data_IF_779041056255
#
_entry.id   IF_779041056255
#
_cell.length_a   1.000
_cell.length_b   1.000
_cell.length_c   1.000
_cell.angle_alpha   90.00
_cell.angle_beta   90.00
_cell.angle_gamma   90.00
#
_symmetry.space_group_name_H-M   'P 1'
#
loop_
_entity.id
_entity.type
_entity.pdbx_description
1 polymer ?
#
# COMPACT_ATOMS: atom_id res chain seq x y z
N UNK A 1 23.19 52.58 24.76
CA UNK A 1 23.28 50.95 23.59
C UNK A 1 22.73 49.73 24.64
N UNK A 2 21.87 49.32 24.77
CA UNK A 2 21.67 48.43 25.57
C UNK A 2 21.41 46.81 24.89
N UNK A 3 22.22 46.33 25.92
CA UNK A 3 22.72 44.39 24.98
C UNK A 3 21.31 43.67 25.68
N UNK A 4 20.54 43.33 24.95
CA UNK A 4 19.69 42.46 25.11
C UNK A 4 20.45 40.91 24.84
N UNK A 5 20.19 40.09 25.77
CA UNK A 5 20.49 38.75 26.08
C UNK A 5 19.44 37.99 25.89
N UNK A 6 19.18 37.10 24.90
CA UNK A 6 18.21 36.66 24.75
C UNK A 6 18.82 34.78 25.55
N UNK A 7 18.44 34.75 25.99
CA UNK A 7 18.56 33.45 27.15
C UNK A 7 17.47 32.00 26.06
N UNK A 8 18.35 31.53 25.07
CA UNK A 8 17.70 30.01 24.84
C UNK A 8 17.84 29.53 25.71
N UNK A 9 16.88 28.57 26.56
CA UNK A 9 16.65 27.46 27.03
C UNK A 9 16.38 26.30 26.17
N UNK A 10 17.44 25.79 25.80
CA UNK A 10 16.88 24.23 24.89
C UNK A 10 16.82 23.22 25.91
N UNK A 11 15.37 23.19 26.30
CA UNK A 11 15.28 21.70 26.62
C UNK A 11 15.86 20.59 25.95
N UNK A 12 16.78 19.56 26.37
CA UNK A 12 16.91 18.78 25.89
C UNK A 12 16.30 17.47 26.69
N UNK A 13 15.16 17.06 25.23
CA UNK A 13 14.70 16.12 25.42
C UNK A 13 14.98 14.84 25.11
N UNK A 14 15.99 14.49 25.79
CA UNK A 14 17.27 13.16 24.36
C UNK A 14 17.36 12.30 26.35
N UNK A 15 16.10 11.36 26.98
CA UNK A 15 16.69 10.64 27.77
C UNK A 15 15.55 9.77 28.14
N UNK A 16 14.58 8.55 27.12
CA UNK A 16 13.46 7.82 27.28
C UNK A 16 14.01 6.57 26.61
N UNK A 17 15.13 6.60 26.29
CA UNK A 17 15.35 5.16 25.02
C UNK A 17 16.33 3.99 25.45
N UNK A 18 17.14 4.77 26.83
CA UNK A 18 17.99 3.72 27.14
C UNK A 18 17.56 2.50 27.95
N UNK A 19 15.96 2.76 28.80
CA UNK A 19 15.79 1.56 29.82
C UNK A 19 14.77 0.34 29.06
N UNK A 20 14.56 0.06 27.50
CA UNK A 20 13.49 -0.97 27.19
C UNK A 20 14.59 -2.63 27.58
N UNK A 21 14.32 -2.56 28.07
CA UNK A 21 14.57 -4.59 28.30
C UNK A 21 14.28 -4.95 27.04
N UNK A 22 14.76 -6.31 26.47
CA UNK A 22 13.64 -6.74 25.40
C UNK A 22 12.43 -7.39 25.86
N UNK A 23 11.23 -6.49 25.95
CA UNK A 23 10.07 -7.55 26.09
C UNK A 23 9.97 -8.25 24.54
N UNK A 24 9.97 -9.71 25.10
CA UNK A 24 9.37 -10.68 23.86
C UNK A 24 8.01 -9.60 23.73
N UNK A 25 7.95 -9.48 21.79
CA UNK A 25 6.48 -9.35 21.66
C UNK A 25 5.31 -10.18 21.55
N UNK A 26 5.48 -10.68 22.92
CA UNK A 26 3.98 -11.27 23.56
C UNK A 26 2.95 -10.69 22.56
N UNK A 27 2.50 -12.05 21.66
CA UNK A 27 1.22 -11.93 20.95
C UNK A 27 0.29 -10.85 21.52
N UNK A 28 -0.30 -9.92 21.10
CA UNK A 28 -1.49 -9.34 21.19
C UNK A 28 -2.59 -10.00 20.71
N UNK A 29 -2.49 -11.25 20.92
CA UNK A 29 -3.55 -11.60 20.86
C UNK A 29 -4.62 -11.48 22.08
N UNK A 30 -4.44 -10.22 22.43
CA UNK A 30 -5.62 -9.32 23.67
C UNK A 30 -7.32 -8.94 22.90
N UNK A 31 -8.25 -9.88 23.59
CA UNK A 31 -8.95 -9.92 23.07
C UNK A 31 -9.84 -8.34 23.34
N UNK A 32 -10.62 -7.69 22.16
CA UNK A 32 -11.45 -7.18 21.65
C UNK A 32 -12.63 -8.84 21.60
N UNK A 33 -13.03 -9.22 22.60
CA UNK A 33 -14.34 -9.92 22.75
C UNK A 33 -15.54 -8.86 22.44
N UNK A 34 -15.92 -8.16 21.59
CA UNK A 34 -17.16 -7.82 21.16
C UNK A 34 -17.23 -8.87 19.47
N UNK A 35 -18.10 -9.45 19.90
CA UNK A 35 -18.80 -10.43 19.03
C UNK A 35 -19.30 -9.73 17.91
N UNK A 36 -18.35 -9.01 16.85
CA UNK A 36 -18.80 -8.73 15.58
C UNK A 36 -19.65 -9.40 14.85
N UNK A 37 -21.10 -9.79 14.83
CA UNK A 37 -21.42 -10.76 14.01
C UNK A 37 -21.04 -10.53 12.64
N UNK A 38 -20.27 -11.70 12.34
CA UNK A 38 -19.86 -12.09 11.33
C UNK A 38 -20.59 -12.31 9.99
N UNK A 39 -22.18 -12.01 10.02
CA UNK A 39 -22.91 -12.36 8.83
C UNK A 39 -22.25 -12.30 7.39
N UNK A 40 -21.09 -13.47 6.97
CA UNK A 40 -20.89 -13.10 5.85
C UNK A 40 -21.91 -13.69 5.07
N UNK A 41 -22.26 -12.47 3.74
CA UNK A 41 -22.91 -12.63 2.87
C UNK A 41 -21.85 -12.56 1.61
N UNK A 42 -21.52 -13.75 0.87
CA UNK A 42 -20.96 -13.54 -0.49
C UNK A 42 -20.75 -12.84 -0.91
N UNK A 43 -19.11 -12.52 -0.89
CA UNK A 43 -18.01 -11.48 -1.74
C UNK A 43 -18.38 -12.22 -3.13
N UNK A 44 -18.20 -11.60 -4.54
CA UNK A 44 -18.92 -11.91 -5.27
C UNK A 44 -17.57 -13.07 -5.47
N UNK A 45 -18.46 -14.46 -6.42
CA UNK A 45 -17.84 -15.72 -6.96
C UNK A 45 -16.69 -15.29 -8.07
N UNK A 46 -15.29 -15.79 -7.22
CA UNK A 46 -13.90 -15.58 -8.79
C UNK A 46 -14.32 -16.33 -10.29
N UNK A 47 -14.05 -15.14 -10.79
CA UNK A 47 -14.23 -15.78 -12.50
C UNK A 47 -13.10 -17.23 -12.40
N UNK A 48 -13.92 -17.42 -13.78
CA UNK A 48 -13.44 -19.14 -13.60
C UNK A 48 -11.71 -19.29 -14.22
N UNK A 49 -11.48 -20.21 -13.45
CA UNK A 49 -9.86 -20.09 -14.14
C UNK A 49 -9.75 -20.65 -15.89
N UNK A 50 -10.03 -19.74 -16.55
CA UNK A 50 -9.18 -19.69 -18.22
C UNK A 50 -7.93 -20.12 -18.99
N UNK A 51 -7.78 -20.56 -19.64
CA UNK A 51 -6.18 -20.95 -20.32
C UNK A 51 -5.86 -19.26 -20.53
N UNK A 52 -4.58 -19.37 -21.12
CA UNK A 52 -3.98 -17.97 -21.64
C UNK A 52 -4.70 -17.25 -22.24
N UNK A 53 -5.40 -16.42 -21.98
CA UNK A 53 -5.81 -14.66 -22.51
C UNK A 53 -5.41 -14.07 -23.00
N UNK A 54 -5.09 -13.21 -23.75
CA UNK A 54 -4.74 -12.50 -24.53
C UNK A 54 -5.63 -11.20 -24.49
N UNK A 55 -5.58 -9.93 -24.24
CA UNK A 55 -5.91 -8.61 -24.23
C UNK A 55 -5.46 -8.19 -25.55
N UNK A 56 -6.27 -7.66 -26.45
CA UNK A 56 -5.64 -6.69 -27.48
C UNK A 56 -5.69 -5.30 -27.41
N UNK A 57 -4.57 -4.47 -27.11
CA UNK A 57 -4.64 -3.06 -26.91
C UNK A 57 -5.53 -2.07 -28.00
N UNK A 58 -5.27 -0.73 -28.37
CA UNK A 58 -6.18 -0.09 -29.45
C UNK A 58 -5.13 -0.10 -30.34
N UNK A 59 -3.65 0.10 -29.79
CA UNK A 59 -2.64 -0.22 -31.26
C UNK A 59 -2.77 -1.57 -31.88
N UNK A 60 -3.47 -2.59 -31.53
CA UNK A 60 -3.13 -3.90 -32.52
C UNK A 60 -2.22 -4.82 -31.25
N UNK A 61 -1.20 -4.76 -29.97
CA UNK A 61 -0.85 -5.33 -29.31
C UNK A 61 -1.49 -6.14 -28.61
N UNK A 62 -0.91 -7.61 -28.71
CA UNK A 62 -1.36 -8.67 -27.59
C UNK A 62 -0.94 -8.62 -26.36
N UNK A 63 -1.21 -8.25 -25.16
CA UNK A 63 -0.91 -8.42 -23.91
C UNK A 63 -1.74 -9.69 -23.04
N UNK A 64 -0.68 -10.69 -22.60
CA UNK A 64 -1.27 -11.22 -21.70
C UNK A 64 -1.76 -11.51 -20.50
N UNK A 65 -2.61 -12.06 -20.44
CA UNK A 65 -3.76 -11.93 -19.53
C UNK A 65 -3.49 -12.73 -18.43
N UNK A 66 -2.98 -12.15 -17.00
CA UNK A 66 -2.25 -12.76 -16.18
C UNK A 66 -3.71 -12.99 -15.23
N UNK A 67 -3.85 -14.03 -14.37
CA UNK A 67 -4.97 -14.42 -13.34
C UNK A 67 -4.59 -15.32 -12.37
N UNK A 68 -3.57 -15.26 -11.45
CA UNK A 68 -2.74 -15.62 -10.74
C UNK A 68 -3.40 -15.90 -9.53
N UNK A 69 -3.76 -17.09 -8.82
CA UNK A 69 -4.14 -17.57 -7.46
C UNK A 69 -3.08 -17.97 -6.55
N UNK A 70 -2.57 -16.61 -5.88
CA UNK A 70 -1.92 -17.45 -4.49
C UNK A 70 -2.44 -17.59 -3.35
N UNK A 71 -2.31 -18.60 -3.36
CA UNK A 71 -3.15 -19.18 -1.70
C UNK A 71 -1.97 -19.24 -0.52
N UNK A 72 -2.50 -18.43 0.68
CA UNK A 72 -1.59 -18.67 1.75
C UNK A 72 -1.43 -20.14 1.97
N UNK A 73 0.07 -20.64 1.36
CA UNK A 73 0.62 -21.61 1.92
C UNK A 73 0.94 -21.83 3.45
N UNK A 74 0.51 -22.97 3.92
CA UNK A 74 0.29 -22.91 5.29
C UNK A 74 1.98 -22.64 5.87
N UNK A 75 1.91 -22.02 6.66
CA UNK A 75 3.12 -21.33 7.46
C UNK A 75 4.18 -22.10 7.71
N UNK A 76 3.30 -23.41 8.63
CA UNK A 76 3.70 -24.48 9.13
C UNK A 76 4.77 -25.24 8.36
N UNK A 77 4.29 -25.74 6.67
CA UNK A 77 4.54 -26.13 6.02
C UNK A 77 6.75 -25.43 5.80
N UNK A 78 6.49 -24.25 6.04
CA UNK A 78 8.13 -23.78 5.55
C UNK A 78 8.60 -23.52 7.18
N UNK A 79 8.28 -24.17 7.94
CA UNK A 79 9.30 -24.75 9.59
C UNK A 79 10.04 -24.73 9.57
N UNK A 80 10.04 -26.28 8.66
CA UNK A 80 11.30 -27.14 8.45
C UNK A 80 12.08 -26.60 7.41
N UNK A 81 11.93 -25.53 6.54
CA UNK A 81 12.93 -25.04 5.89
C UNK A 81 13.68 -23.63 6.48
N UNK A 82 15.31 -24.00 6.00
CA UNK A 82 15.93 -22.67 5.74
C UNK A 82 14.94 -21.31 5.40
N UNK A 83 15.26 -20.61 5.95
CA UNK A 83 14.57 -19.01 6.03
C UNK A 83 15.18 -18.27 4.61
N UNK A 84 16.09 -18.72 4.16
CA UNK A 84 16.62 -18.25 2.91
C UNK A 84 15.96 -18.72 1.62
N UNK A 85 15.60 -20.49 1.98
CA UNK A 85 15.33 -21.06 0.90
C UNK A 85 13.80 -20.72 1.22
N UNK A 86 12.72 -19.99 2.33
CA UNK A 86 11.23 -19.86 1.92
C UNK A 86 11.06 -19.49 0.36
N UNK A 87 9.55 -19.33 0.32
CA UNK A 87 9.29 -18.12 -0.54
C UNK A 87 9.13 -17.01 -0.05
N UNK A 88 8.59 -16.04 -0.24
CA UNK A 88 8.17 -14.28 -0.23
C UNK A 88 6.64 -14.85 0.46
N UNK A 89 6.22 -13.91 1.01
CA UNK A 89 4.47 -13.99 1.33
C UNK A 89 4.03 -14.01 0.16
N UNK A 90 2.96 -14.85 0.14
CA UNK A 90 2.44 -14.64 -1.27
C UNK A 90 1.14 -13.62 -1.56
N UNK A 91 0.79 -12.91 -0.61
CA UNK A 91 0.19 -11.89 -0.46
C UNK A 91 1.29 -10.63 -0.88
N UNK A 92 2.64 -10.41 -1.26
CA UNK A 92 3.67 -9.42 -1.64
C UNK A 92 4.04 -9.40 -2.87
N UNK A 93 4.15 -9.00 -3.83
CA UNK A 93 4.30 -9.13 -5.49
C UNK A 93 4.52 -7.70 -5.93
N UNK A 94 5.82 -7.24 -6.04
CA UNK A 94 6.18 -6.43 -6.82
C UNK A 94 5.86 -5.91 -8.78
N UNK A 95 4.57 -4.69 -8.83
CA UNK A 95 4.09 -5.02 -9.70
C UNK A 95 5.15 -4.58 -11.13
N UNK A 96 5.08 -5.47 -12.21
CA UNK A 96 5.88 -5.55 -13.48
C UNK A 96 5.29 -4.89 -14.64
N UNK A 97 6.20 -3.75 -15.49
CA UNK A 97 5.91 -3.47 -16.41
C UNK A 97 5.35 -4.24 -17.41
N UNK A 98 3.99 -4.42 -18.84
CA UNK A 98 3.77 -5.58 -19.45
C UNK A 98 3.60 -4.91 -20.34
N UNK A 99 2.85 -3.69 -20.72
CA UNK A 99 2.85 -2.52 -22.60
C UNK A 99 2.45 -1.06 -21.97
N UNK A 100 3.14 -0.08 -22.71
CA UNK A 100 2.40 0.97 -22.88
C UNK A 100 2.09 1.51 -24.10
N UNK A 101 0.53 1.70 -23.91
CA UNK A 101 0.33 2.17 -25.37
C UNK A 101 -0.02 3.48 -25.22
N UNK A 102 1.21 4.20 -26.70
CA UNK A 102 1.07 5.50 -26.85
C UNK A 102 -0.09 6.05 -27.27
N UNK A 103 -0.78 7.20 -26.81
CA UNK A 103 -1.96 7.55 -27.21
C UNK A 103 -1.58 9.50 -28.38
N UNK A 104 -2.09 9.50 -29.33
CA UNK A 104 -1.64 10.68 -30.09
C UNK A 104 -2.36 11.75 -29.28
N UNK A 105 -1.81 12.72 -28.84
CA UNK A 105 -2.52 13.65 -28.07
C UNK A 105 -2.93 13.97 -26.58
N UNK A 106 -2.83 12.27 -26.30
CA UNK A 106 -3.16 11.85 -25.00
C UNK A 106 -1.75 11.43 -23.91
N UNK A 107 -2.02 11.39 -22.87
CA UNK A 107 -1.07 10.70 -21.84
C UNK A 107 -1.23 9.02 -22.17
N UNK A 108 -0.26 8.06 -22.39
CA UNK A 108 -0.17 6.34 -22.73
C UNK A 108 -1.06 5.97 -22.03
N UNK A 109 -1.79 5.03 -22.06
CA UNK A 109 -2.12 3.81 -20.98
C UNK A 109 -0.88 2.72 -20.35
N UNK A 110 -1.03 2.58 -19.58
CA UNK A 110 0.06 2.00 -18.96
C UNK A 110 -0.69 0.46 -18.29
N UNK A 111 -0.55 -0.42 -18.83
CA UNK A 111 -0.49 -2.06 -18.20
C UNK A 111 0.55 -2.68 -17.33
N UNK A 112 -0.08 -2.93 -16.28
CA UNK A 112 1.17 -3.56 -15.05
C UNK A 112 0.66 -5.02 -14.81
N UNK A 113 1.19 -6.00 -14.59
CA UNK A 113 0.85 -7.18 -13.92
C UNK A 113 1.17 -7.25 -12.10
N UNK A 114 0.56 -8.38 -11.60
CA UNK A 114 0.99 -8.28 -10.30
C UNK A 114 0.54 -7.51 -9.66
N UNK A 115 -0.88 -6.74 -10.19
CA UNK A 115 -1.96 -6.16 -8.88
C UNK A 115 -2.84 -7.10 -8.41
N UNK A 116 -2.49 -6.77 -6.66
CA UNK A 116 -3.72 -7.30 -5.95
C UNK A 116 -5.01 -6.92 -5.93
N UNK A 117 -5.65 -7.22 -7.03
CA UNK A 117 -7.26 -7.00 -6.93
C UNK A 117 -8.33 -7.13 -5.63
N UNK A 118 -7.96 -8.30 -5.35
CA UNK A 118 -8.68 -8.21 -4.22
C UNK A 118 -8.09 -9.71 -3.15
N UNK A 119 -8.79 -9.84 -1.98
CA UNK A 119 -8.38 -10.81 -0.74
C UNK A 119 -9.56 -11.52 -1.00
N UNK A 120 -9.18 -13.01 -0.36
CA UNK A 120 -10.75 -13.87 0.46
C UNK A 120 -10.71 -14.46 1.38
N UNK A 121 -11.32 -14.36 2.23
CA UNK A 121 -10.88 -15.76 3.30
C UNK A 121 -11.50 -16.92 1.97
N UNK A 122 -10.93 -18.15 2.91
CA UNK A 122 -11.18 -19.83 1.95
C UNK A 122 -12.44 -20.30 2.65
N UNK A 123 -12.69 -21.53 1.98
CA UNK A 123 -13.94 -21.96 2.18
C UNK A 123 -13.79 -22.63 3.66
N UNK A 124 -15.31 -22.80 3.95
CA UNK A 124 -15.14 -23.18 5.46
C UNK A 124 -14.38 -24.66 5.84
N UNK A 125 -13.53 -24.69 6.50
CA UNK A 125 -12.74 -26.11 6.79
C UNK A 125 -11.29 -26.15 6.55
N UNK A 126 -11.01 -24.79 5.85
CA UNK A 126 -9.31 -24.47 5.93
C UNK A 126 -8.75 -23.99 6.87
N UNK A 127 -7.67 -24.68 7.70
CA UNK A 127 -6.87 -24.87 8.82
C UNK A 127 -6.20 -23.32 9.02
N UNK A 128 -6.21 -22.88 7.86
CA UNK A 128 -5.62 -21.24 8.13
C UNK A 128 -6.19 -20.92 6.27
N UNK A 129 -6.02 -19.57 6.08
CA UNK A 129 -5.69 -19.27 4.47
C UNK A 129 -6.80 -18.04 4.17
N UNK A 130 -6.08 -16.99 3.88
CA UNK A 130 -5.99 -15.62 2.99
C UNK A 130 -5.93 -16.29 1.80
N UNK A 131 -6.63 -16.19 0.60
CA UNK A 131 -6.03 -16.00 -0.96
C UNK A 131 -5.99 -14.54 -1.22
N UNK A 132 -4.69 -14.24 -2.24
CA UNK A 132 -4.93 -12.84 -2.66
C UNK A 132 -4.78 -13.46 -4.38
N UNK A 133 -5.56 -12.69 -4.63
CA UNK A 133 -5.71 -12.54 -6.36
C UNK A 133 -4.97 -11.18 -7.71
N UNK A 134 -4.21 -12.14 -8.05
CA UNK A 134 -3.37 -11.27 -8.69
C UNK A 134 -3.86 -10.93 -10.39
N UNK A 135 -3.35 -9.95 -10.64
CA UNK A 135 -4.47 -9.55 -11.96
C UNK A 135 -3.27 -8.53 -13.22
N UNK A 136 -3.19 -8.89 -14.13
CA UNK A 136 -2.82 -7.67 -14.86
C UNK A 136 -3.76 -6.42 -15.38
N UNK A 137 -3.90 -5.28 -15.19
CA UNK A 137 -4.54 -4.17 -15.59
C UNK A 137 -3.88 -3.05 -16.25
N UNK A 138 -4.70 -2.36 -16.79
CA UNK A 138 -5.14 -1.37 -17.69
C UNK A 138 -4.72 0.16 -16.85
N UNK A 139 -4.11 1.25 -16.47
CA UNK A 139 -4.06 2.23 -16.11
C UNK A 139 -4.10 3.55 -16.81
N UNK A 140 -4.72 4.35 -16.79
CA UNK A 140 -5.19 5.66 -17.75
C UNK A 140 -4.73 6.88 -16.71
N UNK A 141 -3.44 7.11 -16.63
CA UNK A 141 -3.31 8.38 -15.20
C UNK A 141 -4.19 10.12 -15.63
N UNK A 142 -4.38 10.01 -16.71
CA UNK A 142 -5.19 10.88 -17.02
C UNK A 142 -7.04 11.21 -16.09
N UNK A 143 -7.34 9.74 -15.83
CA UNK A 143 -8.72 9.88 -15.20
C UNK A 143 -8.43 10.16 -13.57
N UNK A 144 -6.69 10.36 -13.42
CA UNK A 144 -7.07 10.33 -11.68
C UNK A 144 -7.82 11.58 -11.57
N UNK A 145 -8.29 11.74 -10.46
CA UNK A 145 -9.28 12.79 -9.83
C UNK A 145 -8.81 13.11 -8.56
N UNK A 146 -8.46 12.16 -7.30
CA UNK A 146 -7.98 12.55 -6.47
C UNK A 146 -6.85 11.81 -5.54
N UNK A 147 -5.87 12.39 -4.91
CA UNK A 147 -5.08 11.78 -4.41
C UNK A 147 -5.11 11.81 -2.79
N UNK A 148 -4.88 10.33 -2.19
CA UNK A 148 -5.04 10.21 -0.37
C UNK A 148 -4.04 10.10 0.23
N UNK A 149 -3.19 10.34 1.16
CA UNK A 149 -2.73 9.95 2.15
C UNK A 149 -3.36 9.18 2.79
N UNK A 150 -3.13 8.02 2.94
CA UNK A 150 -3.47 6.87 3.76
C UNK A 150 -2.75 6.28 5.24
N UNK A 151 -3.36 5.95 6.16
CA UNK A 151 -2.69 5.64 7.48
C UNK A 151 -3.39 4.38 8.15
N UNK A 152 -2.41 2.97 8.23
CA UNK A 152 -3.34 2.13 9.03
C UNK A 152 -2.73 1.94 10.52
N UNK A 153 -3.01 2.60 11.53
CA UNK A 153 -1.97 2.41 12.62
C UNK A 153 -2.32 1.00 13.42
N UNK A 154 -1.38 0.50 14.28
CA UNK A 154 -1.30 -0.63 14.29
C UNK A 154 -0.54 -0.70 15.52
N UNK A 155 -0.89 -1.30 16.79
CA UNK A 155 0.30 -1.12 18.12
C UNK A 155 1.49 -0.95 18.12
N UNK A 156 2.30 -0.46 18.99
CA UNK A 156 1.55 0.61 19.93
C UNK A 156 1.09 1.94 18.87
N UNK A 157 -0.03 2.10 18.93
CA UNK A 157 -1.16 2.78 18.08
C UNK A 157 -0.88 4.40 17.85
N UNK A 158 0.00 4.94 19.06
CA UNK A 158 0.49 5.93 19.22
C UNK A 158 1.90 6.29 18.24
N UNK A 159 3.07 5.19 17.75
CA UNK A 159 4.30 5.47 17.62
C UNK A 159 4.56 4.48 16.19
N UNK A 160 3.33 3.89 16.08
CA UNK A 160 3.24 2.74 14.82
C UNK A 160 2.24 2.86 13.79
N UNK A 161 2.34 2.60 12.58
CA UNK A 161 1.63 3.16 11.11
C UNK A 161 2.31 2.14 10.22
N UNK A 162 0.87 1.65 9.49
CA UNK A 162 1.43 1.34 8.06
C UNK A 162 1.02 2.66 6.82
N UNK A 163 2.09 3.30 6.04
CA UNK A 163 1.14 4.21 4.96
C UNK A 163 1.30 3.99 3.64
N UNK A 164 0.25 4.23 3.06
CA UNK A 164 -0.15 4.28 1.33
C UNK A 164 -0.55 5.59 1.22
N UNK A 165 -0.54 5.62 -0.61
CA UNK A 165 -0.42 6.64 -1.36
C UNK A 165 -1.78 5.72 -2.17
N UNK A 166 -3.12 6.64 -1.75
CA UNK A 166 -4.22 6.47 -2.45
C UNK A 166 -4.30 7.29 -4.10
N UNK A 167 -4.66 6.55 -5.09
CA UNK A 167 -5.29 7.38 -6.19
C UNK A 167 -6.44 7.08 -6.58
N UNK A 168 -7.49 7.80 -6.86
CA UNK A 168 -8.71 7.87 -7.12
C UNK A 168 -9.00 8.32 -8.60
N UNK A 169 -9.64 7.33 -9.13
CA UNK A 169 -10.48 7.37 -10.60
C UNK A 169 -11.12 7.83 -11.05
N UNK A 170 -11.82 8.54 -12.35
CA UNK A 170 -12.80 8.31 -12.90
C UNK A 170 -13.04 6.92 -13.29
N UNK A 171 -14.09 6.68 -13.64
CA UNK A 171 -14.73 5.48 -14.40
C UNK A 171 -13.65 4.59 -15.97
N UNK A 172 -13.48 3.24 -15.67
CA UNK A 172 -12.57 3.25 -16.59
C UNK A 172 -10.75 3.73 -16.62
N UNK A 173 -10.54 3.91 -15.38
CA UNK A 173 -8.66 4.37 -15.20
C UNK A 173 -7.92 3.57 -14.05
N UNK A 174 -9.19 2.63 -14.01
CA UNK A 174 -8.09 1.58 -13.53
C UNK A 174 -8.98 0.47 -13.35
N UNK A 175 -8.40 -0.81 -14.56
CA UNK A 175 -9.35 -1.53 -15.21
C UNK A 175 -8.58 -2.95 -15.45
N UNK A 176 -9.05 -4.29 -14.78
CA UNK A 176 -8.45 -5.26 -14.76
C UNK A 176 -8.59 -5.62 -16.25
N UNK A 177 -8.00 -6.74 -16.93
CA UNK A 177 -8.00 -7.01 -18.30
C UNK A 177 -9.25 -8.09 -17.95
N UNK A 178 -10.05 -8.71 -16.99
CA UNK A 178 -11.52 -9.23 -17.25
C UNK A 178 -12.52 -7.76 -17.68
N UNK A 179 -11.99 -6.49 -17.96
CA UNK A 179 -13.08 -5.22 -17.48
C UNK A 179 -13.87 -4.66 -16.33
N UNK A 180 -13.17 -5.53 -15.22
CA UNK A 180 -13.86 -4.97 -13.87
C UNK A 180 -12.75 -4.01 -13.47
N UNK A 181 -13.45 -2.85 -12.94
CA UNK A 181 -12.76 -1.33 -12.87
C UNK A 181 -12.98 -1.34 -11.65
N UNK A 182 -11.96 -0.46 -10.91
CA UNK A 182 -11.36 -0.26 -9.41
C UNK A 182 -11.77 1.65 -8.96
N UNK A 183 -12.32 1.71 -8.46
CA UNK A 183 -11.86 3.00 -8.12
C UNK A 183 -10.69 3.38 -7.52
N UNK A 184 -9.76 2.46 -7.07
CA UNK A 184 -8.99 3.29 -6.60
C UNK A 184 -7.83 2.13 -6.26
N UNK A 185 -6.42 3.15 -7.27
CA UNK A 185 -4.99 2.43 -7.48
C UNK A 185 -4.54 2.38 -5.39
N UNK A 186 -3.89 1.95 -5.08
CA UNK A 186 -3.24 1.62 -3.65
C UNK A 186 -1.70 1.65 -3.78
N UNK A 187 -0.72 2.32 -3.67
CA UNK A 187 0.78 1.98 -3.73
C UNK A 187 1.28 1.75 -2.19
N UNK A 188 1.29 0.85 -1.32
CA UNK A 188 1.99 0.43 -0.42
C UNK A 188 3.57 -0.08 -0.66
N UNK A 189 4.34 0.85 0.21
CA UNK A 189 5.38 0.03 0.29
C UNK A 189 5.98 -0.89 2.02
N UNK A 190 6.34 -2.13 1.67
CA UNK A 190 6.05 -2.76 2.46
C UNK A 190 7.44 -3.35 3.11
N UNK A 191 7.99 -3.56 4.19
CA UNK A 191 9.23 -5.14 4.27
C UNK A 191 8.44 -6.12 3.61
N UNK A 192 9.48 -6.57 2.55
CA UNK A 192 9.36 -7.77 1.58
C UNK A 192 10.23 -9.27 2.84
N UNK A 193 8.88 -9.65 3.05
CA UNK A 193 8.97 -10.92 4.08
C UNK A 193 8.77 -12.32 3.42
N UNK A 194 9.70 -13.14 4.24
CA UNK A 194 9.66 -15.03 3.62
C UNK A 194 7.98 -15.51 4.48
N UNK A 195 7.45 -16.55 3.82
CA UNK A 195 6.34 -17.04 4.34
C UNK A 195 5.93 -17.12 6.13
N UNK A 196 7.24 -17.43 6.97
CA UNK A 196 7.01 -17.70 7.97
C UNK A 196 7.57 -16.59 8.97
N UNK A 197 8.19 -15.75 7.75
CA UNK A 197 9.34 -14.56 8.83
C UNK A 197 7.94 -13.82 9.33
N UNK A 198 7.92 -12.70 10.51
CA UNK A 198 6.94 -11.79 11.54
C UNK A 198 7.90 -10.58 11.11
N UNK A 199 7.26 -9.25 10.74
CA UNK A 199 7.77 -7.86 10.97
C UNK A 199 8.12 -7.85 12.30
N UNK A 200 9.45 -6.49 12.68
CA UNK A 200 9.36 -6.62 14.00
C UNK A 200 10.41 -5.15 13.79
N UNK A 201 10.06 -4.17 14.22
CA UNK A 201 10.03 -2.72 14.07
C UNK A 201 11.78 -2.28 14.16
N UNK A 202 12.54 -3.42 15.77
CA UNK A 202 13.83 -3.48 16.38
C UNK A 202 14.43 -4.63 14.97
N UNK A 203 13.58 -5.57 14.09
CA UNK A 203 13.95 -6.27 13.04
C UNK A 203 14.51 -5.07 11.81
N UNK A 204 13.44 -4.26 11.34
CA UNK A 204 13.45 -3.46 10.55
C UNK A 204 14.37 -2.32 10.97
N UNK A 205 15.00 -1.29 11.73
CA UNK A 205 15.57 -0.21 12.02
C UNK A 205 16.98 -1.15 11.82
N UNK A 206 17.48 -2.30 12.39
CA UNK A 206 18.70 -2.41 13.14
C UNK A 206 19.56 -3.40 11.64
N UNK A 207 18.31 -4.18 10.93
CA UNK A 207 18.64 -5.98 11.04
C UNK A 207 19.19 -6.62 9.88
N UNK A 208 19.15 -5.20 8.58
CA UNK A 208 19.33 -4.84 7.03
C UNK A 208 18.30 -6.19 6.27
N UNK A 209 17.42 -6.91 7.54
CA UNK A 209 17.23 -8.08 6.95
C UNK A 209 15.80 -8.17 6.32
N UNK A 210 14.76 -7.17 6.14
CA UNK A 210 14.07 -7.07 5.07
C UNK A 210 14.51 -6.17 3.65
N UNK A 211 13.95 -7.00 2.61
CA UNK A 211 14.23 -5.93 1.62
C UNK A 211 12.58 -5.06 1.43
N UNK A 212 12.80 -4.56 0.46
CA UNK A 212 11.44 -3.67 0.17
C UNK A 212 10.76 -4.57 -0.87
N UNK A 213 9.25 -4.45 -0.83
CA UNK A 213 8.55 -4.23 -2.09
C UNK A 213 7.42 -3.48 -1.40
N UNK A 214 7.31 -2.63 -3.17
CA UNK A 214 6.18 -2.24 -3.25
C UNK A 214 4.94 -3.04 -3.78
N UNK A 215 3.92 -2.48 -3.59
CA UNK A 215 2.84 -3.49 -3.48
C UNK A 215 1.38 -2.53 -4.32
N UNK A 216 0.57 -3.07 -5.40
CA UNK A 216 -0.15 -1.95 -5.76
C UNK A 216 -1.26 -3.33 -5.98
N UNK A 217 -2.24 -2.23 -4.97
CA UNK A 217 -3.62 -3.02 -4.93
C UNK A 217 -4.90 -2.11 -5.17
N UNK A 218 -6.03 -2.62 -5.37
CA UNK A 218 -7.25 -2.15 -5.61
C UNK A 218 -7.61 -1.10 -3.55
N UNK A 219 -8.37 -0.19 -3.72
CA UNK A 219 -8.72 -0.14 -2.79
C UNK A 219 -9.36 -0.64 -2.02
N UNK A 220 -10.40 -1.52 -2.35
CA UNK A 220 -11.13 -2.65 -1.83
C UNK A 220 -10.35 -3.49 -0.98
N UNK A 221 -9.07 -4.06 -1.82
CA UNK A 221 -8.04 -4.81 -1.51
C UNK A 221 -7.82 -4.53 -0.18
N UNK A 222 -7.00 -3.11 -0.11
CA UNK A 222 -6.38 -2.49 0.70
C UNK A 222 -7.29 -2.31 2.05
N UNK A 223 -8.04 -1.74 1.56
CA UNK A 223 -9.91 -2.05 3.13
C UNK A 223 -9.59 -3.60 3.66
N UNK A 224 -9.78 -4.70 2.70
CA UNK A 224 -10.34 -5.76 3.04
C UNK A 224 -9.18 -6.39 4.33
N UNK A 225 -7.73 -5.90 3.37
CA UNK A 225 -6.74 -6.81 4.39
C UNK A 225 -6.64 -6.05 5.69
N UNK A 226 -6.91 -4.31 6.05
CA UNK A 226 -6.49 -3.82 6.61
C UNK A 226 -7.71 -3.93 7.79
N UNK A 227 -8.91 -3.93 7.46
CA UNK A 227 -10.19 -4.14 8.36
C UNK A 227 -10.02 -5.46 8.75
N UNK A 228 -10.97 -5.82 7.75
CA UNK A 228 -11.28 -7.72 7.98
C UNK A 228 -10.15 -8.20 8.63
N UNK A 229 -9.00 -8.53 8.13
CA UNK A 229 -8.51 -9.36 7.86
C UNK A 229 -6.65 -9.10 9.38
N UNK A 230 -7.64 -7.83 9.36
CA UNK A 230 -6.11 -7.15 11.22
C UNK A 230 -6.51 -6.39 11.67
N UNK A 231 -7.99 -6.31 11.96
CA UNK A 231 -9.06 -5.88 12.60
C UNK A 231 -8.43 -4.23 13.09
N UNK A 232 -7.97 -3.86 12.34
CA UNK A 232 -7.21 -2.24 12.23
C UNK A 232 -8.09 -1.36 11.90
N UNK A 233 -8.43 0.36 11.60
CA UNK A 233 -9.07 0.97 11.18
C UNK A 233 -8.09 1.67 10.21
N UNK A 234 -8.88 2.58 9.28
CA UNK A 234 -7.87 2.94 8.31
C UNK A 234 -8.37 4.64 7.98
N UNK A 235 -7.52 5.36 8.36
CA UNK A 235 -7.23 6.98 8.43
C UNK A 235 -6.67 6.74 7.13
N UNK A 236 -7.43 8.25 6.42
CA UNK A 236 -7.02 8.69 5.22
C UNK A 236 -6.98 10.40 4.76
N UNK A 237 -6.34 10.83 4.07
CA UNK A 237 -6.60 12.88 4.02
C UNK A 237 -6.52 12.61 2.34
N UNK A 238 -7.32 13.49 2.01
CA UNK A 238 -7.40 13.90 0.74
C UNK A 238 -5.97 15.20 0.40
N UNK A 239 -4.87 14.62 -0.01
CA UNK A 239 -3.87 15.67 -0.74
C UNK A 239 -4.81 17.16 -1.42
N UNK A 240 -4.44 18.09 -1.18
CA UNK A 240 -5.06 19.49 -1.88
C UNK A 240 -3.87 19.41 -2.56
N UNK A 241 -4.30 18.73 -3.74
CA UNK A 241 -3.40 19.12 -5.41
C UNK A 241 -3.92 20.08 -5.83
N UNK A 242 -3.32 21.17 -7.15
CA UNK A 242 -3.89 21.16 -8.23
C UNK A 242 -4.08 20.05 -9.48
N UNK A 243 -4.56 20.27 -10.24
CA UNK A 243 -4.38 19.46 -11.43
C UNK A 243 -2.84 19.02 -11.85
N UNK A 244 -2.60 20.21 -11.91
CA UNK A 244 -0.75 19.67 -12.22
C UNK A 244 0.07 19.17 -11.65
N UNK A 245 -0.38 19.03 -10.18
CA UNK A 245 0.52 18.49 -8.59
C UNK A 245 -0.02 17.01 -8.51
N UNK A 246 -1.49 16.67 -8.96
CA UNK A 246 -1.96 15.57 -8.93
C UNK A 246 -1.33 14.28 -10.56
N UNK A 247 -1.16 15.38 -11.90
CA UNK A 247 -0.54 14.46 -12.97
C UNK A 247 0.83 14.34 -12.26
N UNK A 248 1.50 15.13 -11.64
CA UNK A 248 3.59 15.06 -11.14
C UNK A 248 3.02 13.80 -10.47
N UNK A 249 2.35 13.81 -9.27
CA UNK A 249 2.22 12.92 -8.24
C UNK A 249 1.98 11.37 -8.78
N UNK A 250 0.78 11.10 -9.83
CA UNK A 250 0.54 10.09 -10.52
C UNK A 250 1.58 9.53 -11.08
N UNK A 251 2.71 10.49 -12.17
CA UNK A 251 3.82 10.36 -12.94
C UNK A 251 5.00 9.46 -11.80
N UNK A 252 5.17 10.32 -10.82
CA UNK A 252 6.16 9.95 -9.66
C UNK A 252 5.99 8.18 -8.89
N UNK A 253 4.47 8.31 -8.97
CA UNK A 253 3.82 6.86 -8.23
C UNK A 253 4.41 6.44 -8.99
N UNK A 254 3.78 6.07 -10.78
CA UNK A 254 4.46 4.96 -11.79
C UNK A 254 5.85 5.01 -11.52
N UNK A 255 6.85 5.56 -11.88
CA UNK A 255 7.88 5.73 -11.84
C UNK A 255 8.62 4.51 -10.87
N UNK A 256 7.80 4.91 -9.64
CA UNK A 256 8.24 4.06 -8.35
C UNK A 256 8.08 2.45 -8.57
N UNK A 257 6.57 2.70 -9.27
CA UNK A 257 6.02 1.41 -8.99
C UNK A 257 7.44 0.14 -9.73
N UNK A 258 7.32 1.01 -11.23
CA UNK A 258 8.05 0.25 -11.93
C UNK A 258 9.91 0.24 -11.92
N UNK A 259 10.29 0.62 -10.85
CA UNK A 259 11.40 0.97 -10.44
C UNK A 259 12.47 -0.48 -9.93
N UNK A 260 13.50 -0.90 -10.37
CA UNK A 260 14.25 -2.50 -9.95
C UNK A 260 14.55 -1.87 -8.29
N UNK A 261 13.93 -2.21 -7.51
CA UNK A 261 14.10 -1.77 -5.62
C UNK A 261 14.91 -3.32 -5.19
N UNK A 262 15.42 -3.98 -6.08
CA UNK A 262 16.31 -5.42 -5.44
C UNK A 262 17.12 -5.20 -4.32
N UNK A 263 17.71 -4.20 -4.40
CA UNK A 263 19.15 -3.66 -3.93
C UNK A 263 18.67 -2.92 -2.45
N UNK A 264 17.32 -2.38 -2.50
CA UNK A 264 16.70 -1.74 -1.59
C UNK A 264 16.64 -2.40 -0.09
N UNK A 265 17.00 -1.75 1.07
CA UNK A 265 16.58 -2.47 2.49
C UNK A 265 15.48 -1.50 3.42
N UNK A 266 14.71 -2.33 3.50
CA UNK A 266 13.44 -1.38 4.54
C UNK A 266 14.42 -1.23 5.90
N UNK A 267 14.07 -0.06 5.92
CA UNK A 267 14.48 1.11 7.47
C UNK A 267 13.24 1.50 7.84
N UNK A 268 12.87 1.30 9.48
CA UNK A 268 11.53 1.24 10.31
C UNK A 268 11.73 3.19 10.24
N UNK A 269 12.84 3.64 10.08
CA UNK A 269 13.07 5.12 10.22
C UNK A 269 13.56 6.19 8.93
N UNK A 270 14.10 5.63 7.89
CA UNK A 270 14.55 5.89 7.00
C UNK A 270 14.33 5.45 5.51
N UNK A 271 13.88 4.33 5.64
CA UNK A 271 13.46 3.83 4.28
C UNK A 271 12.19 2.96 4.66
N UNK A 272 10.83 3.42 4.99
CA UNK A 272 9.86 2.53 5.70
C UNK A 272 8.98 3.35 4.75
N UNK A 273 7.04 2.97 4.74
CA UNK A 273 5.97 2.78 4.07
C UNK A 273 5.96 4.56 4.58
N UNK A 274 5.87 4.88 5.51
CA UNK A 274 6.11 6.33 5.89
C UNK A 274 6.67 7.70 5.19
N UNK A 275 8.41 7.11 5.65
CA UNK A 275 9.26 7.95 5.10
C UNK A 275 8.90 7.96 3.27
N UNK A 276 8.61 6.63 2.65
CA UNK A 276 8.37 6.35 0.68
C UNK A 276 6.94 7.54 0.74
N UNK A 277 6.08 7.20 1.40
CA UNK A 277 4.46 7.90 1.07
C UNK A 277 4.98 9.37 0.96
N UNK A 278 5.74 10.01 1.98
CA UNK A 278 6.00 10.96 2.53
C UNK A 278 7.04 11.82 1.23
N UNK A 279 8.14 11.04 0.97
CA UNK A 279 8.57 11.27 -0.14
C UNK A 279 8.18 11.51 -1.69
N UNK A 280 7.12 10.79 -1.63
CA UNK A 280 6.72 10.89 -3.29
C UNK A 280 5.14 12.11 -2.89
N UNK A 281 4.88 12.32 -1.77
CA UNK A 281 4.03 13.30 -1.84
C UNK A 281 4.90 14.70 -1.51
N UNK A 282 5.58 14.86 -1.28
CA UNK A 282 7.04 15.97 -1.06
C UNK A 282 7.43 16.08 -2.42
N UNK A 283 7.51 15.15 -3.36
CA UNK A 283 8.44 15.16 -4.93
C UNK A 283 7.67 16.59 -5.37
N UNK A 284 6.39 16.43 -5.37
CA UNK A 284 5.81 17.47 -6.28
C UNK A 284 5.78 18.65 -6.00
N UNK A 285 6.33 19.11 -4.68
CA UNK A 285 6.47 20.74 -4.30
C UNK A 285 7.76 20.90 -4.64
N UNK A 286 8.07 22.27 -4.74
CA UNK A 286 9.30 22.89 -5.10
C UNK A 286 10.73 22.59 -3.95
N UNK A 287 11.94 22.39 -3.96
CA UNK A 287 12.75 22.22 -2.88
C UNK A 287 12.44 23.08 -1.46
N UNK A 288 12.17 24.01 -1.68
CA UNK A 288 12.68 24.84 -0.76
C UNK A 288 11.00 24.66 0.21
N UNK A 289 9.93 23.95 -0.14
CA UNK A 289 8.86 24.00 0.18
C UNK A 289 8.62 22.38 0.91
N UNK A 290 9.73 21.96 0.30
CA UNK A 290 9.91 20.03 1.26
C UNK A 290 10.36 20.03 2.63
N UNK A 291 9.81 18.90 3.63
CA UNK A 291 10.06 19.02 4.78
C UNK A 291 11.48 18.11 4.77
N UNK A 292 12.58 18.60 5.60
CA UNK A 292 13.98 18.21 5.21
C UNK A 292 13.30 16.88 5.80
N UNK A 293 14.38 16.00 5.40
CA UNK A 293 14.74 14.29 5.90
C UNK A 293 15.43 14.51 7.59
N UNK A 294 16.88 14.66 7.37
CA UNK A 294 17.36 15.60 8.51
C UNK A 294 17.54 16.77 9.31
N UNK A 295 17.48 16.66 10.97
CA UNK A 295 17.43 18.21 11.66
C UNK A 295 19.05 18.18 11.94
N UNK A 296 19.44 19.39 12.58
CA UNK A 296 20.76 19.75 12.88
C UNK A 296 21.81 19.15 11.93
N UNK A 297 22.09 19.75 11.10
CA UNK A 297 23.10 19.60 9.96
C UNK A 297 23.25 18.21 9.05
N UNK A 298 22.18 17.64 9.58
CA UNK A 298 22.29 16.55 8.46
C UNK A 298 22.63 15.10 9.44
N UNK A 299 22.73 15.84 10.71
CA UNK A 299 22.90 14.40 11.57
C UNK A 299 21.73 13.72 12.62
N UNK A 300 21.00 14.36 12.75
CA UNK A 300 19.58 13.18 13.25
C UNK A 300 18.30 13.43 12.28
N UNK A 301 18.10 12.31 12.48
CA UNK A 301 16.79 12.31 11.67
C UNK A 301 15.33 12.91 11.89
N UNK A 302 15.01 13.52 10.91
CA UNK A 302 13.65 14.37 11.49
C UNK A 302 12.30 13.30 11.90
N UNK A 303 11.91 13.67 13.19
CA UNK A 303 11.37 12.76 13.89
C UNK A 303 9.90 12.36 13.20
N UNK A 304 9.50 14.18 12.59
CA UNK A 304 8.55 14.55 11.90
C UNK A 304 8.24 13.48 10.62
N UNK A 305 9.33 13.44 10.07
CA UNK A 305 9.88 12.41 8.55
C UNK A 305 9.55 10.82 8.87
N UNK A 306 10.40 10.59 10.32
CA UNK A 306 10.54 9.38 10.29
C UNK A 306 8.78 8.29 10.86
N UNK A 307 8.11 9.40 11.35
CA UNK A 307 7.38 8.78 12.49
C UNK A 307 5.91 8.59 11.64
N UNK A 308 4.88 7.83 12.04
CA UNK A 308 3.69 7.49 11.81
C UNK A 308 2.65 8.73 12.56
N UNK A 309 3.14 9.29 13.58
CA UNK A 309 2.05 9.99 14.60
C UNK A 309 2.35 11.20 13.82
N UNK A 310 3.21 11.65 13.03
CA UNK A 310 3.36 13.07 13.06
C UNK A 310 3.28 13.03 11.33
N UNK A 311 3.13 11.94 10.56
CA UNK A 311 3.05 12.09 9.40
C UNK A 311 2.07 13.67 8.52
N UNK A 312 0.89 13.41 9.42
CA UNK A 312 -0.07 14.25 9.69
C UNK A 312 0.17 15.93 9.58
N UNK A 313 0.84 15.79 10.69
CA UNK A 313 1.43 17.41 10.80
C UNK A 313 2.45 17.75 9.93
N UNK A 314 3.01 17.43 9.25
CA UNK A 314 4.16 17.35 8.11
C UNK A 314 3.47 17.81 7.01
N UNK A 315 2.09 16.96 6.43
CA UNK A 315 1.44 17.09 5.47
C UNK A 315 0.70 18.53 5.21
N UNK A 316 -0.35 18.51 6.30
CA UNK A 316 -0.84 20.00 6.89
C UNK A 316 0.06 21.30 6.69
N UNK A 317 1.29 21.08 7.84
CA UNK A 317 2.20 22.23 7.37
C UNK A 317 3.13 22.66 5.80
N UNK A 318 2.86 21.57 5.20
CA UNK A 318 3.30 21.73 4.03
C UNK A 318 1.84 22.09 2.69
N UNK A 319 0.78 22.60 3.41
CA UNK A 319 -0.67 23.02 2.88
C UNK A 319 -1.06 21.54 1.68
N UNK A 320 -0.44 20.38 1.90
CA UNK A 320 -0.71 18.97 1.09
C UNK A 320 -2.02 18.67 1.76
N UNK A 321 -2.48 19.08 2.87
CA UNK A 321 -3.64 18.66 3.84
C UNK A 321 -4.47 19.54 4.41
N UNK A 322 -5.69 19.85 3.98
CA UNK A 322 -6.44 21.00 4.43
C UNK A 322 -7.16 20.00 5.49
N UNK A 323 -8.02 18.79 4.68
CA UNK A 323 -9.42 18.62 5.02
C UNK A 323 -9.26 17.67 6.52
N UNK A 324 -10.57 17.67 7.02
CA UNK A 324 -10.62 16.36 8.05
C UNK A 324 -9.76 14.95 7.91
N UNK A 325 -9.42 14.11 8.22
CA UNK A 325 -9.05 12.90 8.10
C UNK A 325 -10.51 12.08 7.79
N UNK A 326 -10.58 11.35 7.35
CA UNK A 326 -11.66 10.54 7.44
C UNK A 326 -11.11 8.85 8.49
N UNK A 327 -12.12 8.33 8.82
CA UNK A 327 -11.72 6.82 9.66
C UNK A 327 -12.68 5.99 9.34
N UNK A 328 -12.81 5.13 8.45
CA UNK A 328 -12.40 4.10 8.02
C UNK A 328 -12.80 2.69 8.62
N UNK A 329 -14.05 2.34 9.39
CA UNK A 329 -13.93 1.52 10.38
C UNK A 329 -13.97 -0.24 9.75
N UNK A 330 -14.90 0.07 8.74
CA UNK A 330 -15.47 -1.25 7.94
C UNK A 330 -15.15 -0.98 6.42
N UNK A 331 -15.16 -2.33 5.94
CA UNK A 331 -15.06 -2.45 4.23
C UNK A 331 -16.44 -2.25 3.94
N UNK A 332 -17.16 -1.19 2.63
CA UNK A 332 -17.88 -0.42 2.02
C UNK A 332 -18.08 -2.27 1.40
N UNK A 333 -19.45 -2.10 0.56
CA UNK A 333 -19.68 -2.93 -0.30
C UNK A 333 -19.13 -2.29 -1.50
N UNK A 334 -18.91 -3.33 -2.63
CA UNK A 334 -17.88 -3.40 -4.03
C UNK A 334 -19.74 -3.22 -4.17
N UNK A 335 -19.52 -1.51 -4.68
CA UNK A 335 -20.48 -0.79 -5.21
C UNK A 335 -20.10 -1.47 -7.41
N UNK A 336 -21.52 -2.35 -7.32
CA UNK A 336 -21.17 -2.41 -8.83
C UNK A 336 -20.85 -3.90 -8.67
N UNK A 337 -20.69 -4.70 -7.93
CA UNK A 337 -20.55 -6.09 -7.99
C UNK A 337 -21.77 -6.53 -8.10
N UNK A 338 -22.83 -6.81 -9.74
CA UNK A 338 -23.81 -7.30 -10.15
C UNK A 338 -23.39 -8.48 -9.54
N UNK A 339 -24.37 -9.31 -8.77
CA UNK A 339 -24.75 -10.58 -7.78
C UNK A 339 -24.58 -11.83 -8.48
N UNK A 340 -24.54 -11.46 -10.04
CA UNK A 340 -23.79 -13.17 -10.99
C UNK A 340 -22.50 -12.74 -11.71
N UNK A 341 -21.43 -12.83 -11.42
CA UNK A 341 -20.23 -13.62 -11.59
C UNK A 341 -20.93 -14.15 -13.46
N UNK A 342 -20.65 -13.47 -14.58
CA UNK A 342 -21.06 -13.88 -15.41
C UNK A 342 -20.68 -15.53 -15.66
N UNK A 343 -21.73 -16.42 -16.16
CA UNK A 343 -22.58 -17.76 -16.21
C UNK A 343 -20.49 -17.64 -16.96
N UNK A 344 -19.73 -18.83 -16.92
CA UNK A 344 -18.57 -18.87 -17.94
C UNK A 344 -19.34 -19.80 -19.10
N UNK A 345 -20.58 -19.83 -19.47
CA UNK A 345 -21.07 -20.69 -20.40
C UNK A 345 -21.19 -19.35 -21.78
N UNK A 346 -21.52 -17.99 -20.95
CA UNK A 346 -21.88 -16.86 -21.55
C UNK A 346 -20.34 -15.83 -22.55
N UNK A 347 -19.46 -16.42 -22.13
CA UNK A 347 -18.29 -16.08 -23.23
C UNK A 347 -18.27 -16.86 -24.07
N UNK A 348 -19.02 -16.59 -25.44
CA UNK A 348 -18.65 -16.96 -27.07
C UNK A 348 -17.78 -16.02 -27.49
N UNK A 349 -16.87 -16.47 -27.04
CA UNK A 349 -15.41 -15.98 -28.47
C UNK A 349 -15.97 -15.52 -29.60
N UNK A 350 -15.86 -14.19 -30.15
CA UNK A 350 -15.93 -13.48 -30.94
C UNK A 350 -14.55 -13.23 -31.85
#
# INVERSE_FOLDING_TARGET
>A
MKQLRFGITLVLALTVLTGWAPCAAQDSDEGLTDEIPLTAKSAGAPPPAGGPATFRAGDGHEIPIQRDWSTEEDPTRYESMALDQQPFRFDQRQPSHVYTEQRPGQQPLYYFKDVRWYQSDRAEGAKFGRKAFFTTVRVDLEKVKAAWFCMKPFAPKFVAGHAALLLEFEPGGFVNLDGQESPGFVLSYEAYLKASQRYGMIGGQFSRKFRIVYVVSTWHDFLVRSIRFNGSIVKRWKLSLDKTQLQQLSIAIGKVVLADHSAERYNTTRASCVTAALELAMSILPPERRSPEKWLWGLIQNPGWALPVFADNVLRNKGLIRDPKETIKEVPPVSGASAAAPNPADIRLR
#
